data_IF_632502997937
#
_entry.id   IF_632502997937
#
_cell.length_a   1.000
_cell.length_b   1.000
_cell.length_c   1.000
_cell.angle_alpha   90.00
_cell.angle_beta   90.00
_cell.angle_gamma   90.00
#
_symmetry.space_group_name_H-M   'P 1'
#
loop_
_entity.id
_entity.type
_entity.pdbx_description
1 polymer ?
#
# COMPACT_ATOMS: atom_id res chain seq x y z
N UNK A 1 -32.34 5.35 15.67
CA UNK A 1 -31.64 5.80 17.22
C UNK A 1 -30.61 5.96 16.74
N UNK A 2 -30.03 7.28 16.79
CA UNK A 2 -28.17 7.13 16.22
C UNK A 2 -27.78 6.67 17.57
N UNK A 3 -26.43 5.99 17.56
CA UNK A 3 -25.45 5.72 18.34
C UNK A 3 -24.65 6.38 18.75
N UNK A 4 -24.26 6.12 20.32
CA UNK A 4 -23.58 7.44 20.53
C UNK A 4 -22.39 6.84 20.56
N UNK A 5 -21.09 7.55 20.17
CA UNK A 5 -19.70 7.19 20.02
C UNK A 5 -18.59 8.52 20.70
N UNK A 6 -17.91 7.96 21.85
CA UNK A 6 -17.32 8.84 22.35
C UNK A 6 -15.78 9.11 21.71
N UNK A 7 -16.00 10.37 21.31
CA UNK A 7 -14.48 11.38 20.58
C UNK A 7 -13.19 10.47 21.31
N UNK A 8 -13.31 10.46 22.37
CA UNK A 8 -12.16 10.58 23.32
C UNK A 8 -11.24 9.22 22.89
N UNK A 9 -12.63 8.11 23.09
CA UNK A 9 -12.01 6.96 23.17
C UNK A 9 -11.85 6.32 21.61
N UNK A 10 -12.13 7.05 20.34
CA UNK A 10 -12.11 6.85 19.19
C UNK A 10 -10.36 7.76 18.57
N UNK A 11 -10.33 8.64 19.51
CA UNK A 11 -8.83 8.75 19.54
C UNK A 11 -7.41 8.08 20.26
N UNK A 12 -7.86 7.42 21.58
CA UNK A 12 -6.77 7.06 22.49
C UNK A 12 -7.08 5.84 22.47
N UNK A 13 -7.92 5.16 21.97
CA UNK A 13 -8.27 3.53 22.52
C UNK A 13 -8.60 2.42 20.83
N UNK A 14 -7.50 1.82 20.39
CA UNK A 14 -7.56 1.14 19.31
C UNK A 14 -7.91 0.52 19.10
N UNK A 15 -8.40 -0.90 19.81
CA UNK A 15 -9.68 -1.33 19.75
C UNK A 15 -10.77 -1.03 20.00
N UNK A 16 -11.44 0.18 20.61
CA UNK A 16 -12.72 0.84 20.10
C UNK A 16 -12.45 1.66 18.73
N UNK A 17 -11.66 2.22 18.54
CA UNK A 17 -11.80 2.44 17.20
C UNK A 17 -12.14 1.51 15.73
N UNK A 18 -11.14 0.55 16.10
CA UNK A 18 -11.52 -0.72 14.86
C UNK A 18 -12.99 -1.58 15.23
N UNK A 19 -13.33 -1.38 16.61
CA UNK A 19 -14.96 -1.84 16.67
C UNK A 19 -15.86 -1.29 15.95
N UNK A 20 -15.69 0.06 16.35
CA UNK A 20 -16.59 1.30 15.45
C UNK A 20 -16.34 0.97 13.80
N UNK A 21 -15.31 1.16 13.36
CA UNK A 21 -14.76 1.09 11.95
C UNK A 21 -15.04 0.06 11.50
N UNK A 22 -15.43 -1.23 12.29
CA UNK A 22 -15.74 -2.27 11.33
C UNK A 22 -17.49 -2.70 11.69
N UNK A 23 -17.82 -2.32 12.28
CA UNK A 23 -19.46 -1.95 12.69
C UNK A 23 -19.41 -1.07 11.64
N UNK A 24 -19.11 0.05 11.54
CA UNK A 24 -19.55 0.96 10.48
C UNK A 24 -19.40 0.67 9.39
N UNK A 25 -18.88 -0.11 8.76
CA UNK A 25 -17.98 -0.35 7.87
C UNK A 25 -19.28 -1.38 7.48
N UNK A 26 -19.51 -2.25 7.89
CA UNK A 26 -20.37 -3.36 8.44
C UNK A 26 -19.94 -4.59 7.60
N UNK A 27 -18.25 -4.59 8.02
CA UNK A 27 -16.80 -5.45 8.17
C UNK A 27 -17.58 -6.51 9.11
N UNK A 28 -17.50 -7.70 8.28
CA UNK A 28 -18.28 -9.07 9.30
C UNK A 28 -16.91 -10.26 8.86
N UNK A 29 -17.18 -11.11 9.32
CA UNK A 29 -15.93 -12.50 9.44
C UNK A 29 -16.48 -13.31 8.60
N UNK A 30 -17.72 -13.04 7.73
CA UNK A 30 -17.95 -13.35 5.93
C UNK A 30 -16.83 -12.48 5.15
N UNK A 31 -16.57 -11.29 5.37
CA UNK A 31 -15.41 -10.50 4.63
C UNK A 31 -14.20 -11.24 4.61
N UNK A 32 -13.73 -11.18 6.33
CA UNK A 32 -12.38 -11.85 6.64
C UNK A 32 -12.25 -13.17 5.88
N UNK A 33 -13.43 -13.83 5.48
CA UNK A 33 -13.58 -15.59 5.24
C UNK A 33 -13.19 -15.07 3.70
N UNK A 34 -14.13 -14.46 2.87
CA UNK A 34 -13.65 -14.11 1.51
C UNK A 34 -12.35 -13.31 1.17
N UNK A 35 -12.07 -12.41 2.15
CA UNK A 35 -10.71 -11.79 1.93
C UNK A 35 -9.37 -12.59 1.91
N UNK A 36 -9.33 -13.62 3.05
CA UNK A 36 -8.41 -14.49 2.88
C UNK A 36 -8.65 -15.71 1.71
N UNK A 37 -9.60 -16.04 1.17
CA UNK A 37 -9.96 -16.99 -0.06
C UNK A 37 -9.55 -16.49 -1.00
N UNK A 38 -9.54 -14.91 -1.51
CA UNK A 38 -9.63 -14.46 -2.76
C UNK A 38 -7.68 -13.66 -2.50
N UNK A 39 -7.34 -13.55 -1.43
CA UNK A 39 -6.30 -13.42 -1.33
C UNK A 39 -5.34 -14.63 -1.68
N UNK A 40 -5.39 -15.61 -1.61
CA UNK A 40 -4.82 -17.58 -2.61
C UNK A 40 -5.18 -16.95 -3.88
N UNK A 41 -6.30 -16.38 -4.49
CA UNK A 41 -6.20 -16.18 -5.84
C UNK A 41 -5.54 -14.69 -6.19
N UNK A 42 -5.73 -13.91 -5.65
CA UNK A 42 -4.43 -12.62 -5.75
C UNK A 42 -3.51 -12.56 -6.16
N UNK A 43 -2.79 -14.04 -5.63
CA UNK A 43 -1.41 -13.84 -5.20
C UNK A 43 -0.62 -14.06 -6.03
N UNK A 44 -0.81 -14.79 -7.45
CA UNK A 44 -0.08 -15.11 -8.39
C UNK A 44 -0.05 -13.43 -9.42
N UNK A 45 -0.99 -12.71 -9.32
CA UNK A 45 -1.19 -11.42 -10.17
C UNK A 45 -0.36 -10.62 -9.54
N UNK A 46 -0.05 -10.26 -7.65
CA UNK A 46 0.25 -9.51 -7.19
C UNK A 46 1.72 -8.63 -8.09
N UNK A 47 2.53 -9.74 -8.65
CA UNK A 47 3.72 -9.07 -9.10
C UNK A 47 3.56 -8.23 -11.09
N UNK A 48 2.56 -8.46 -11.40
CA UNK A 48 1.86 -7.87 -12.82
C UNK A 48 1.16 -6.27 -12.25
N UNK A 49 0.37 -6.45 -11.11
CA UNK A 49 -0.17 -5.26 -10.56
C UNK A 49 0.17 -4.23 -10.20
N UNK A 50 1.86 -4.67 -9.22
CA UNK A 50 2.78 -4.23 -8.69
C UNK A 50 3.76 -3.50 -10.21
N UNK A 51 4.25 -4.03 -11.30
CA UNK A 51 4.34 -3.66 -12.78
C UNK A 51 3.88 -2.82 -12.98
N UNK A 52 3.08 -2.72 -13.42
CA UNK A 52 1.70 -1.65 -13.98
C UNK A 52 1.57 -0.35 -13.02
N UNK A 53 1.42 -0.94 -11.56
CA UNK A 53 1.16 0.32 -11.34
C UNK A 53 2.50 1.51 -10.58
N UNK A 54 3.93 0.76 -10.68
CA UNK A 54 4.92 1.19 -10.75
C UNK A 54 5.19 2.10 -12.09
N UNK A 55 5.03 1.62 -13.21
CA UNK A 55 4.93 2.50 -14.70
C UNK A 55 3.90 3.27 -14.29
N UNK A 56 2.79 3.51 -14.09
CA UNK A 56 1.83 4.64 -14.37
C UNK A 56 2.17 5.47 -12.98
N UNK A 57 3.11 5.43 -12.06
CA UNK A 57 3.80 5.99 -11.06
C UNK A 57 4.86 7.03 -11.73
N UNK A 58 5.40 6.70 -12.41
CA UNK A 58 6.33 6.89 -13.32
C UNK A 58 5.87 7.55 -14.40
N UNK A 59 5.01 7.93 -15.06
CA UNK A 59 4.61 8.69 -15.87
C UNK A 59 4.37 9.83 -15.27
N UNK A 60 3.98 10.29 -14.26
CA UNK A 60 4.23 11.59 -13.27
C UNK A 60 4.71 12.09 -12.72
N UNK A 61 5.77 13.24 -12.95
CA UNK A 61 6.59 13.71 -12.27
C UNK A 61 6.47 13.86 -11.06
N UNK A 62 5.20 14.06 -10.16
CA UNK A 62 4.75 14.21 -9.11
C UNK A 62 4.93 13.43 -7.93
N UNK A 63 4.62 11.70 -9.30
CA UNK A 63 4.58 10.77 -8.06
C UNK A 63 6.37 10.13 -8.53
N UNK A 64 6.59 10.16 -9.24
CA UNK A 64 8.18 9.99 -10.24
C UNK A 64 9.28 10.35 -9.11
N UNK A 65 9.26 11.61 -8.72
CA UNK A 65 10.20 12.22 -7.60
C UNK A 65 10.48 11.74 -6.92
N UNK A 66 9.35 10.97 -6.10
CA UNK A 66 9.46 9.90 -4.25
C UNK A 66 10.54 8.67 -5.06
N UNK A 67 10.62 8.14 -6.10
CA UNK A 67 11.81 7.08 -6.27
C UNK A 67 13.01 7.44 -6.58
N UNK A 68 13.32 8.73 -6.52
CA UNK A 68 14.68 8.91 -5.89
C UNK A 68 15.27 8.81 -4.32
N UNK A 69 14.35 9.40 -3.57
CA UNK A 69 14.44 8.78 -2.22
C UNK A 69 15.04 7.33 -2.04
N UNK A 70 16.24 6.93 -1.40
CA UNK A 70 16.68 5.53 -0.62
C UNK A 70 15.64 4.93 -0.47
N UNK A 71 15.49 3.95 -0.91
CA UNK A 71 14.67 2.48 -0.34
C UNK A 71 15.19 1.77 0.98
N UNK A 72 14.63 1.78 1.99
CA UNK A 72 15.03 1.24 3.38
C UNK A 72 15.53 0.30 2.82
N UNK A 73 16.59 -0.39 3.75
CA UNK A 73 17.57 -0.88 3.18
C UNK A 73 18.48 -1.32 1.96
N UNK A 74 17.77 -0.67 1.11
CA UNK A 74 18.17 -0.40 -0.55
C UNK A 74 20.02 0.01 -0.64
N UNK A 75 21.01 -0.03 -0.61
CA UNK A 75 22.46 -0.42 -0.59
C UNK A 75 23.15 0.17 -2.05
N UNK A 76 22.21 -0.04 -3.22
CA UNK A 76 22.87 0.42 -4.36
C UNK A 76 23.35 1.54 -4.98
N UNK A 77 23.33 2.19 -6.13
CA UNK A 77 23.41 3.35 -6.93
C UNK A 77 21.68 3.69 -7.02
N UNK A 78 22.06 5.21 -6.79
CA UNK A 78 20.46 5.70 -7.10
C UNK A 78 20.74 6.89 -8.09
N UNK A 79 19.74 6.85 -9.19
CA UNK A 79 19.57 8.20 -10.02
C UNK A 79 19.77 9.56 -9.38
N UNK A 80 20.14 9.71 -10.50
CA UNK A 80 20.92 11.57 -10.14
C UNK A 80 19.68 12.22 -10.28
N UNK A 81 18.50 12.54 -11.34
CA UNK A 81 17.96 12.88 -11.59
C UNK A 81 16.13 11.98 -12.01
N UNK A 82 15.51 13.01 -12.15
CA UNK A 82 14.14 12.12 -12.41
C UNK A 82 14.04 11.65 -14.02
N UNK A 83 14.80 12.20 -14.93
CA UNK A 83 15.42 11.56 -16.30
C UNK A 83 15.80 10.71 -16.53
N UNK A 84 16.83 10.23 -15.63
CA UNK A 84 17.36 8.97 -15.37
C UNK A 84 16.87 7.79 -14.55
N UNK A 85 15.85 8.09 -13.91
CA UNK A 85 14.83 7.15 -13.35
C UNK A 85 14.24 6.31 -14.16
N UNK A 86 14.22 5.00 -13.89
CA UNK A 86 13.15 4.64 -15.02
C UNK A 86 12.63 3.51 -14.09
N UNK A 87 12.12 2.64 -14.94
CA UNK A 87 11.37 1.65 -14.40
C UNK A 87 12.18 0.13 -14.25
N UNK A 88 13.45 0.16 -14.63
CA UNK A 88 14.56 -0.74 -15.12
C UNK A 88 15.52 -0.36 -14.12
N UNK A 89 15.79 0.86 -13.10
CA UNK A 89 16.50 1.49 -12.48
C UNK A 89 16.60 0.48 -10.96
N UNK A 90 17.97 -0.04 -10.47
CA UNK A 90 17.90 -1.18 -10.00
C UNK A 90 17.31 -0.97 -8.32
N UNK A 91 16.90 0.37 -7.44
CA UNK A 91 16.14 0.54 -6.74
C UNK A 91 14.90 0.17 -7.16
N UNK A 92 14.50 0.69 -8.35
CA UNK A 92 12.85 0.48 -8.63
C UNK A 92 12.85 -1.10 -9.06
N UNK A 93 13.59 -2.21 -9.51
CA UNK A 93 13.68 -3.65 -9.56
C UNK A 93 13.49 -4.11 -7.71
N UNK A 94 14.78 -3.59 -7.12
CA UNK A 94 14.37 -3.90 -5.81
C UNK A 94 13.30 -3.71 -5.28
N UNK A 95 12.43 -2.65 -5.29
CA UNK A 95 11.33 -2.47 -4.49
C UNK A 95 9.96 -3.09 -4.62
N UNK A 96 10.08 -3.30 -6.40
CA UNK A 96 9.15 -4.21 -6.39
C UNK A 96 9.42 -6.24 -6.17
N UNK A 97 10.65 -6.62 -5.77
CA UNK A 97 10.72 -7.34 -5.28
C UNK A 97 10.45 -7.73 -3.69
N UNK A 98 10.83 -6.60 -3.23
CA UNK A 98 10.07 -6.58 -1.59
C UNK A 98 8.73 -6.67 -1.52
N UNK A 99 7.75 -6.61 -2.70
CA UNK A 99 6.28 -6.59 -2.05
C UNK A 99 5.92 -7.69 -2.58
#
# INVERSE_FOLDING_TARGET
>A
MAEHIDSTSINNNLRYRFEYLSKFLNFTNDDIEMLNYFGQIALPFIPTVVDTLFQKLLEFDITKKYFLIRHFSYTGTLPINETELTFQSEQMAFRRSTV
#
